data_IF_357889835903
#
_entry.id   IF_357889835903
#
_cell.length_a   1.000
_cell.length_b   1.000
_cell.length_c   1.000
_cell.angle_alpha   90.00
_cell.angle_beta   90.00
_cell.angle_gamma   90.00
#
_symmetry.space_group_name_H-M   'P 1'
#
loop_
_entity.id
_entity.type
_entity.pdbx_description
1 polymer ?
#
# COMPACT_ATOMS: atom_id res chain seq x y z
N UNK A 1 12.12 -5.86 -13.32
CA UNK A 1 10.91 -5.58 -12.50
C UNK A 1 11.17 -6.49 -11.57
N UNK A 2 10.23 -5.58 -10.21
CA UNK A 2 10.20 -7.12 -8.95
C UNK A 2 8.83 -8.01 -9.36
N UNK A 3 8.88 -9.06 -9.16
CA UNK A 3 7.54 -9.81 -9.65
C UNK A 3 6.93 -9.84 -8.54
N UNK A 4 6.17 -9.37 -7.84
CA UNK A 4 5.01 -9.45 -6.85
C UNK A 4 4.10 -10.50 -7.32
N UNK A 5 3.86 -11.96 -6.70
CA UNK A 5 3.33 -13.26 -6.85
C UNK A 5 3.66 -14.18 -5.48
N UNK A 6 2.76 -13.91 -4.50
CA UNK A 6 2.57 -15.64 -3.50
C UNK A 6 1.41 -16.27 -4.45
N UNK A 7 2.58 -17.18 -4.17
CA UNK A 7 1.69 -18.70 -4.61
C UNK A 7 0.24 -19.08 -3.89
N UNK A 8 -0.32 -19.23 -4.26
CA UNK A 8 -1.89 -20.05 -3.54
C UNK A 8 -2.31 -21.41 -3.87
N UNK A 9 -2.10 -21.86 -3.44
CA UNK A 9 -2.58 -23.50 -3.79
C UNK A 9 -4.05 -23.17 -4.82
N UNK A 10 -4.40 -23.99 -5.86
CA UNK A 10 -5.47 -23.86 -7.06
C UNK A 10 -6.59 -24.62 -5.99
N UNK A 11 -7.01 -25.30 -5.44
CA UNK A 11 -8.18 -26.01 -5.00
C UNK A 11 -8.43 -25.01 -3.63
N UNK A 12 -7.31 -23.82 -3.10
CA UNK A 12 -7.29 -23.13 -1.80
C UNK A 12 -7.21 -24.01 -0.68
N UNK A 13 -6.88 -25.18 -0.60
CA UNK A 13 -6.52 -26.06 0.36
C UNK A 13 -5.20 -25.95 0.87
N UNK A 14 -4.56 -25.86 2.39
CA UNK A 14 -3.61 -25.57 2.94
C UNK A 14 -3.32 -26.21 4.08
N UNK A 15 -2.74 -26.77 4.44
CA UNK A 15 -1.88 -27.20 5.40
C UNK A 15 -0.80 -26.81 5.87
N UNK A 16 -0.02 -27.14 7.26
CA UNK A 16 0.62 -26.53 7.75
C UNK A 16 2.44 -26.03 6.78
N UNK A 17 3.06 -26.75 6.53
CA UNK A 17 3.90 -26.35 5.57
C UNK A 17 3.83 -25.15 4.57
N UNK A 18 2.25 -25.50 4.38
CA UNK A 18 2.35 -24.46 3.12
C UNK A 18 1.53 -23.18 3.68
N UNK A 19 0.96 -23.08 4.69
CA UNK A 19 1.00 -21.40 5.39
C UNK A 19 2.06 -21.18 5.87
N UNK A 20 2.86 -21.69 6.55
CA UNK A 20 3.92 -21.06 6.84
C UNK A 20 4.84 -20.91 5.88
N UNK A 21 5.13 -21.16 4.44
CA UNK A 21 5.72 -20.83 3.30
C UNK A 21 5.47 -19.14 2.93
N UNK A 22 4.15 -19.69 2.88
CA UNK A 22 2.85 -18.60 2.32
C UNK A 22 3.48 -17.36 3.18
N UNK A 23 3.68 -17.44 4.37
CA UNK A 23 4.14 -16.09 5.42
C UNK A 23 5.24 -15.94 5.07
N UNK A 24 6.15 -16.99 4.78
CA UNK A 24 7.47 -16.38 4.88
C UNK A 24 7.51 -15.49 3.37
N UNK A 25 7.16 -15.84 2.61
CA UNK A 25 7.10 -15.71 1.06
C UNK A 25 6.21 -14.05 1.19
N UNK A 26 5.08 -13.77 1.71
CA UNK A 26 4.55 -12.87 2.12
C UNK A 26 5.72 -11.50 2.92
N UNK A 27 6.31 -12.40 3.84
CA UNK A 27 7.11 -11.51 4.73
C UNK A 27 8.65 -10.86 3.83
N UNK A 28 8.83 -11.55 2.69
CA UNK A 28 9.96 -11.28 1.88
C UNK A 28 9.45 -10.93 1.02
N UNK A 29 8.24 -10.47 0.24
CA UNK A 29 7.86 -9.50 -0.50
C UNK A 29 7.26 -8.03 0.28
N UNK A 30 7.10 -8.39 1.35
CA UNK A 30 6.89 -6.72 2.21
C UNK A 30 7.98 -6.15 2.48
N UNK A 31 8.98 -6.88 2.69
CA UNK A 31 10.65 -6.17 3.35
C UNK A 31 11.26 -5.35 1.55
N UNK A 32 11.07 -6.67 0.45
CA UNK A 32 11.64 -5.65 -0.33
C UNK A 32 10.26 -4.52 -1.14
N UNK A 33 9.42 -4.67 -0.88
CA UNK A 33 8.26 -3.40 -1.24
C UNK A 33 8.90 -2.29 -0.03
N UNK A 34 9.31 -2.32 1.27
CA UNK A 34 9.75 -1.39 2.17
C UNK A 34 11.45 -0.60 1.92
N UNK A 35 12.08 -1.58 1.66
CA UNK A 35 13.39 -0.90 1.28
C UNK A 35 13.55 -0.67 -0.06
N UNK A 36 12.49 -1.02 -1.71
CA UNK A 36 12.49 -0.19 -2.61
C UNK A 36 12.15 1.11 -2.17
N UNK A 37 13.17 2.54 -2.58
CA UNK A 37 12.91 3.61 -2.69
C UNK A 37 11.73 4.24 -3.95
N UNK A 38 10.88 3.97 -3.49
CA UNK A 38 9.70 4.14 -4.52
C UNK A 38 9.64 5.62 -4.83
N UNK A 39 9.91 5.71 -5.82
CA UNK A 39 9.69 6.78 -7.28
C UNK A 39 8.72 6.09 -7.77
N UNK A 40 7.25 5.56 -6.97
CA UNK A 40 6.91 5.55 -8.02
C UNK A 40 5.29 6.05 -8.47
N UNK A 41 5.05 6.47 -9.80
CA UNK A 41 4.03 7.05 -10.10
C UNK A 41 2.66 6.83 -9.48
N UNK A 42 2.04 7.73 -9.42
CA UNK A 42 0.51 7.28 -8.64
C UNK A 42 -0.07 6.02 -9.04
N UNK A 43 0.23 5.65 -10.51
CA UNK A 43 -0.31 4.72 -11.32
C UNK A 43 -0.14 3.48 -10.61
N UNK A 44 1.31 3.12 -10.79
CA UNK A 44 2.13 2.19 -10.04
C UNK A 44 1.50 1.87 -8.82
N UNK A 45 1.72 2.94 -7.63
CA UNK A 45 0.83 2.55 -6.60
C UNK A 45 -0.22 1.95 -6.25
N UNK A 46 -1.12 2.11 -7.55
CA UNK A 46 -2.89 1.96 -7.12
C UNK A 46 -2.33 0.13 -7.74
N UNK A 47 -1.73 -0.25 -8.20
CA UNK A 47 -1.34 -1.60 -8.73
C UNK A 47 -1.18 -2.36 -8.10
N UNK A 48 -0.36 -1.82 -7.22
CA UNK A 48 0.57 -2.65 -5.86
C UNK A 48 -0.61 -2.64 -5.12
N UNK A 49 -1.60 -1.78 -4.25
CA UNK A 49 -2.84 -1.76 -3.56
C UNK A 49 -3.78 -3.16 -4.40
N UNK A 50 -3.96 -3.13 -5.60
CA UNK A 50 -5.20 -3.99 -6.42
C UNK A 50 -3.95 -5.35 -5.74
N UNK A 51 -2.77 -5.65 -6.25
CA UNK A 51 -2.47 -6.74 -6.20
C UNK A 51 -2.04 -7.55 -4.63
N UNK A 52 -2.00 -6.33 -3.23
CA UNK A 52 -2.38 -6.84 -2.67
C UNK A 52 -3.68 -7.07 -1.67
N UNK A 53 -4.42 -6.48 -2.74
CA UNK A 53 -5.49 -6.70 -1.92
C UNK A 53 -6.79 -7.86 -3.04
N UNK A 54 -6.00 -8.31 -3.76
CA UNK A 54 -5.91 -9.56 -4.65
C UNK A 54 -5.49 -10.69 -3.83
N UNK A 55 -4.46 -10.79 -3.00
CA UNK A 55 -4.09 -12.15 -2.26
C UNK A 55 -4.91 -11.72 -0.87
N UNK A 56 -5.69 -10.61 -0.25
CA UNK A 56 -6.45 -10.32 0.64
C UNK A 56 -7.20 -11.67 0.34
N UNK A 57 -8.13 -11.23 -0.84
CA UNK A 57 -9.22 -12.01 -1.03
C UNK A 57 -8.48 -13.31 -1.45
N UNK A 58 -7.78 -13.56 -2.04
CA UNK A 58 -7.06 -14.88 -2.54
C UNK A 58 -6.80 -16.05 -0.95
N UNK A 59 -6.68 -15.17 0.34
CA UNK A 59 -6.33 -15.91 1.63
C UNK A 59 -7.58 -15.96 2.26
N UNK A 60 -8.76 -14.94 1.88
CA UNK A 60 -10.02 -15.29 2.82
C UNK A 60 -10.84 -16.52 1.61
N UNK A 61 -10.29 -16.83 0.51
CA UNK A 61 -10.85 -18.51 0.64
C UNK A 61 -10.12 -19.96 0.82
N UNK A 62 -8.73 -19.56 1.75
CA UNK A 62 -7.76 -20.72 1.58
C UNK A 62 -9.04 -21.09 3.44
N UNK A 63 -8.82 -22.75 3.25
CA UNK A 63 -9.28 -23.61 3.89
C UNK A 63 -8.56 -24.70 4.20
N UNK A 64 -8.43 -25.41 5.12
CA UNK A 64 -8.12 -26.71 5.79
C UNK A 64 -8.26 -27.88 5.23
N UNK A 65 -7.19 -28.57 4.54
CA UNK A 65 -7.54 -30.20 4.69
C UNK A 65 -7.04 -30.84 5.66
N UNK A 66 -6.75 -30.63 6.67
CA UNK A 66 -6.28 -31.36 8.03
C UNK A 66 -7.29 -31.91 8.53
N UNK A 67 -7.59 -32.75 9.23
CA UNK A 67 -8.38 -33.92 10.21
C UNK A 67 -8.11 -33.38 11.36
N UNK A 68 -7.01 -32.84 12.04
CA UNK A 68 -7.35 -32.77 13.30
C UNK A 68 -7.35 -31.16 13.69
N UNK A 69 -8.06 -31.11 15.19
CA UNK A 69 -8.56 -30.04 15.11
C UNK A 69 -7.83 -28.99 16.00
N UNK A 70 -6.65 -29.54 16.15
CA UNK A 70 -5.35 -28.65 16.20
C UNK A 70 -4.44 -27.91 15.41
N UNK A 71 -4.69 -28.58 14.40
CA UNK A 71 -4.02 -28.29 13.03
C UNK A 71 -4.96 -27.46 12.49
N UNK A 72 -5.85 -27.55 12.32
CA UNK A 72 -6.89 -26.86 11.70
C UNK A 72 -7.11 -25.69 12.77
N UNK A 73 -7.26 -25.23 14.17
CA UNK A 73 -6.85 -23.94 14.64
C UNK A 73 -5.53 -22.92 14.38
N UNK A 74 -4.35 -24.15 14.19
CA UNK A 74 -3.28 -23.74 14.00
C UNK A 74 -3.55 -22.62 12.24
N UNK A 75 -3.86 -23.42 11.34
CA UNK A 75 -4.08 -22.98 9.99
C UNK A 75 -4.71 -22.03 10.04
N UNK A 76 -6.00 -21.50 10.48
CA UNK A 76 -6.95 -20.95 9.90
C UNK A 76 -6.30 -19.27 10.87
N UNK A 77 -5.65 -19.72 12.14
CA UNK A 77 -4.81 -18.14 12.93
C UNK A 77 -3.95 -18.04 12.08
N UNK A 78 -3.29 -18.65 10.85
CA UNK A 78 -2.19 -18.43 10.18
C UNK A 78 -3.01 -17.60 9.11
N UNK A 79 -3.77 -18.31 8.60
CA UNK A 79 -4.56 -17.61 7.72
C UNK A 79 -4.91 -16.04 7.97
N UNK A 80 -5.72 -15.93 9.20
CA UNK A 80 -5.85 -14.66 9.79
C UNK A 80 -4.98 -14.02 9.60
N UNK A 81 -3.72 -13.91 10.42
CA UNK A 81 -2.38 -13.42 10.46
C UNK A 81 -2.12 -12.96 9.04
N UNK A 82 -2.13 -13.76 8.00
CA UNK A 82 -1.32 -13.15 6.57
C UNK A 82 -2.33 -12.00 6.60
N UNK A 83 -3.97 -12.31 6.33
CA UNK A 83 -4.88 -11.34 5.92
C UNK A 83 -4.53 -10.09 6.64
N UNK A 84 -4.38 -10.38 7.79
CA UNK A 84 -3.85 -9.17 8.64
C UNK A 84 -2.73 -8.37 8.04
N UNK A 85 -1.59 -9.12 7.95
CA UNK A 85 -0.38 -8.56 7.30
C UNK A 85 -0.53 -7.76 5.85
N UNK A 86 -1.09 -8.37 5.07
CA UNK A 86 -1.91 -7.86 3.80
C UNK A 86 -2.18 -6.75 3.98
N UNK A 87 -3.01 -6.89 4.91
CA UNK A 87 -3.84 -5.03 5.20
C UNK A 87 -3.28 -3.72 5.69
N UNK A 88 -2.74 -4.36 6.65
CA UNK A 88 -1.27 -3.58 7.11
C UNK A 88 -0.37 -2.63 6.21
N UNK A 89 0.39 -4.07 5.18
CA UNK A 89 0.90 -3.40 3.83
C UNK A 89 -0.06 -2.15 2.79
N UNK A 90 -1.48 -2.75 2.85
CA UNK A 90 -2.33 -1.40 1.73
C UNK A 90 -2.67 -0.42 2.90
N UNK A 91 -2.21 -0.62 3.87
CA UNK A 91 -2.83 0.85 4.68
C UNK A 91 -1.00 1.52 4.73
N UNK A 92 0.41 1.01 4.56
CA UNK A 92 1.09 1.75 4.76
C UNK A 92 1.64 2.29 3.41
N UNK A 93 1.22 1.52 2.41
CA UNK A 93 0.95 1.85 1.11
C UNK A 93 0.13 2.86 0.85
N UNK A 94 -0.76 2.80 0.85
CA UNK A 94 -1.83 3.81 0.73
C UNK A 94 -1.21 5.18 1.73
N UNK A 95 -0.88 5.29 3.31
CA UNK A 95 -0.21 6.38 3.62
C UNK A 95 0.70 7.02 3.25
N UNK A 96 1.78 6.55 2.82
CA UNK A 96 2.69 6.62 1.97
C UNK A 96 2.14 7.57 0.44
N UNK A 97 1.20 7.18 0.23
CA UNK A 97 0.80 7.85 -0.82
C UNK A 97 -0.38 9.08 -0.47
N UNK A 98 -1.04 9.07 0.21
CA UNK A 98 -1.38 10.35 0.73
C UNK A 98 -0.44 11.46 1.58
N UNK A 99 0.69 11.04 1.85
CA UNK A 99 1.82 11.76 2.57
C UNK A 99 2.30 12.58 0.98
N UNK A 100 2.67 12.29 0.17
CA UNK A 100 3.26 12.48 -0.92
C UNK A 100 2.28 13.73 -1.60
N UNK A 101 1.47 13.06 -2.16
CA UNK A 101 0.38 14.38 -2.53
C UNK A 101 0.23 15.35 -1.72
N UNK A 102 -0.10 15.47 -0.32
CA UNK A 102 -0.06 16.63 0.39
C UNK A 102 1.08 17.47 0.46
N UNK A 103 2.17 16.81 0.04
CA UNK A 103 3.80 17.11 -0.36
C UNK A 103 3.60 18.01 -1.19
N UNK A 104 2.97 17.55 -2.36
CA UNK A 104 3.44 18.18 -3.84
C UNK A 104 2.01 18.95 -4.25
N UNK A 105 0.74 18.81 -2.78
CA UNK A 105 -0.30 20.24 -3.30
C UNK A 105 0.30 21.36 -2.12
N UNK A 106 1.25 21.49 -1.14
CA UNK A 106 1.87 22.34 -0.51
C UNK A 106 2.94 23.08 -1.17
N UNK A 107 3.83 21.78 -1.88
CA UNK A 107 4.59 22.46 -3.16
C UNK A 107 3.79 23.81 -3.95
N UNK A 108 2.72 23.04 -4.28
CA UNK A 108 2.26 23.93 -5.49
C UNK A 108 1.53 25.26 -5.36
N UNK A 109 1.35 25.23 -3.75
CA UNK A 109 0.09 26.67 -3.38
C UNK A 109 2.02 27.14 -2.85
N UNK A 110 3.07 26.88 -2.35
CA UNK A 110 3.96 27.68 -1.83
C UNK A 110 4.40 28.42 -3.26
N UNK A 111 4.76 27.57 -5.05
CA UNK A 111 4.54 28.36 -6.19
C UNK A 111 3.85 29.04 -6.65
N UNK A 112 2.83 29.08 -6.75
CA UNK A 112 1.72 30.01 -6.28
C UNK A 112 1.79 31.91 -5.65
N UNK A 113 2.53 32.23 -5.84
CA UNK A 113 2.38 33.34 -5.05
C UNK A 113 1.71 34.30 -5.71
N UNK A 114 0.21 35.27 -4.65
CA UNK A 114 -0.46 36.01 -4.36
C UNK A 114 -0.55 36.63 -5.65
N UNK A 115 -0.96 36.67 -6.71
CA UNK A 115 -1.28 37.75 -7.65
C UNK A 115 -1.75 39.36 -7.15
N UNK A 116 -0.88 39.56 -6.35
CA UNK A 116 -0.98 40.63 -5.66
C UNK A 116 -1.14 41.90 -6.22
N UNK A 117 -2.26 42.56 -7.14
CA UNK A 117 -2.40 43.65 -8.09
C UNK A 117 -1.46 45.21 -7.67
N UNK A 118 -0.67 45.28 -7.46
CA UNK A 118 0.45 46.57 -7.72
C UNK A 118 -0.79 47.72 -8.17
N UNK A 119 -1.67 48.03 -7.99
CA UNK A 119 -2.25 49.35 -8.05
C UNK A 119 -1.50 50.61 -7.53
N UNK A 120 -0.61 50.72 -8.53
CA UNK A 120 0.05 51.99 -8.81
C UNK A 120 -0.63 52.94 -7.64
N UNK A 121 0.09 53.39 -6.75
CA UNK A 121 -0.26 54.96 -6.07
C UNK A 121 -0.04 55.96 -7.13
N UNK A 122 -0.24 56.72 -7.64
CA UNK A 122 -0.11 57.79 -8.45
C UNK A 122 -0.27 58.88 -7.78
N UNK A 123 1.14 59.37 -6.82
CA UNK A 123 1.22 60.50 -6.66
C UNK A 123 1.20 61.22 -7.40
N UNK A 124 -0.25 61.95 -7.33
CA UNK A 124 -0.29 63.37 -8.22
C UNK A 124 0.15 64.58 -7.27
N UNK A 125 1.16 65.00 -7.15
CA UNK A 125 1.66 66.35 -6.98
C UNK A 125 0.68 67.60 -7.61
N UNK A 126 0.03 67.51 -7.10
CA UNK A 126 -0.96 68.99 -7.47
C UNK A 126 0.10 70.22 -6.58
N UNK A 127 1.08 70.76 -6.95
CA UNK A 127 1.62 72.66 -7.15
C UNK A 127 0.55 73.28 -7.27
N UNK A 128 -0.11 73.87 -6.78
CA UNK A 128 0.04 75.73 -6.91
C UNK A 128 -1.10 76.27 -6.26
#
# INVERSE_FOLDING_TARGET
MVTFELDFPEDFKIDKPSIDKLIADFQELSLKLSDSKFGISNMAIKQVVTIYMKYYENAGKLTTKEKSHEDNILILTSILKLREGIMSMVALITAKLVGKLENEITALKKNQKPVNNSKKKSKKKSKK
#
